data_IF_825879886747
#
_entry.id   IF_825879886747
#
_cell.length_a   1.000
_cell.length_b   1.000
_cell.length_c   1.000
_cell.angle_alpha   90.00
_cell.angle_beta   90.00
_cell.angle_gamma   90.00
#
_symmetry.space_group_name_H-M   'P 1'
#
loop_
_entity.id
_entity.type
_entity.pdbx_description
1 polymer ?
#
# COMPACT_ATOMS: atom_id res chain seq x y z
N UNK A 1 11.18 26.94 6.31
CA UNK A 1 10.75 25.40 6.40
C UNK A 1 10.76 24.59 5.32
N UNK A 2 10.74 23.29 5.03
CA UNK A 2 10.14 22.61 4.17
C UNK A 2 8.64 22.03 4.26
N UNK A 3 7.92 22.60 3.07
CA UNK A 3 6.54 22.12 3.74
C UNK A 3 6.58 20.17 3.28
N UNK A 4 7.46 19.97 2.58
CA UNK A 4 7.76 18.37 2.05
C UNK A 4 9.13 17.99 2.68
N UNK A 5 9.18 17.11 3.67
CA UNK A 5 10.38 16.17 3.75
C UNK A 5 10.10 14.69 3.73
N UNK A 6 10.59 14.11 2.68
CA UNK A 6 10.72 12.22 2.46
C UNK A 6 12.17 12.15 2.18
N UNK A 7 12.15 10.66 2.83
CA UNK A 7 12.74 9.77 2.63
C UNK A 7 12.67 8.35 2.58
N UNK A 8 12.83 8.33 0.82
CA UNK A 8 13.15 6.71 0.42
C UNK A 8 14.07 5.94 0.70
N UNK A 9 14.21 4.69 1.25
CA UNK A 9 15.47 3.73 1.35
C UNK A 9 14.99 2.66 0.93
N UNK A 10 15.43 1.61 0.39
CA UNK A 10 15.56 0.07 -0.56
C UNK A 10 16.43 -0.40 0.78
N UNK A 11 16.16 -1.79 0.97
CA UNK A 11 17.15 -2.40 1.84
C UNK A 11 17.55 -4.20 1.16
N UNK A 12 18.12 -4.82 1.06
CA UNK A 12 18.25 -6.10 0.49
C UNK A 12 18.31 -6.90 1.70
N UNK A 13 18.04 -8.34 1.89
CA UNK A 13 17.96 -9.02 2.83
C UNK A 13 19.21 -9.89 2.94
N UNK A 14 20.30 -9.22 2.30
CA UNK A 14 21.67 -9.64 2.33
C UNK A 14 22.36 -8.65 3.36
N UNK A 15 21.85 -7.89 3.72
CA UNK A 15 22.76 -6.74 4.42
C UNK A 15 22.34 -6.85 5.99
N UNK A 16 23.50 -6.38 6.70
CA UNK A 16 23.34 -6.60 8.14
C UNK A 16 22.34 -5.44 8.54
N UNK A 17 21.64 -4.60 7.61
CA UNK A 17 20.71 -3.54 8.13
C UNK A 17 19.19 -3.64 7.91
N UNK A 18 19.51 -5.01 7.41
CA UNK A 18 17.76 -5.41 7.18
C UNK A 18 16.82 -5.74 8.48
N UNK A 19 15.65 -4.80 8.73
CA UNK A 19 14.65 -5.12 9.58
C UNK A 19 13.70 -5.87 8.99
N UNK A 20 13.62 -6.77 7.77
CA UNK A 20 12.30 -7.69 7.66
C UNK A 20 11.61 -6.71 6.79
N UNK A 21 12.36 -5.73 6.05
CA UNK A 21 11.45 -4.73 4.75
C UNK A 21 12.04 -4.64 3.95
N UNK A 22 11.89 -4.29 2.46
CA UNK A 22 12.59 -4.05 1.53
C UNK A 22 12.53 -2.79 1.06
N UNK A 23 11.85 -2.01 1.49
CA UNK A 23 11.46 -0.51 1.36
C UNK A 23 11.11 0.52 2.50
N UNK A 24 11.49 1.70 3.17
CA UNK A 24 10.91 2.65 3.79
C UNK A 24 10.62 3.94 3.60
N UNK A 25 9.55 3.92 3.75
CA UNK A 25 9.12 5.15 3.11
C UNK A 25 8.59 6.53 4.37
N UNK A 26 9.57 7.02 4.83
CA UNK A 26 9.67 8.24 6.17
C UNK A 26 9.42 9.75 5.36
N UNK A 27 8.61 10.21 6.10
CA UNK A 27 8.34 11.76 5.93
C UNK A 27 7.58 12.80 6.94
N UNK A 28 7.60 14.06 6.40
CA UNK A 28 6.60 14.39 7.54
C UNK A 28 6.05 15.78 6.10
N UNK A 29 4.43 16.12 5.82
CA UNK A 29 4.07 16.87 5.10
C UNK A 29 3.09 17.34 5.38
N UNK A 30 3.67 18.76 5.40
CA UNK A 30 2.88 20.03 5.57
C UNK A 30 1.98 20.29 4.37
N UNK A 31 0.49 20.81 4.90
CA UNK A 31 -0.56 21.21 3.72
C UNK A 31 -0.61 20.87 2.78
N UNK A 32 -1.17 18.76 2.75
CA UNK A 32 -1.47 18.04 1.62
C UNK A 32 -2.97 18.10 0.91
N UNK A 33 -3.12 17.88 -0.26
CA UNK A 33 -4.63 17.56 -0.58
C UNK A 33 -4.38 16.35 -1.39
N UNK A 34 -5.27 15.22 -0.85
CA UNK A 34 -5.30 14.11 -1.65
C UNK A 34 -6.40 13.72 -2.07
N UNK A 35 -6.39 13.85 -3.87
CA UNK A 35 -7.61 13.70 -4.35
C UNK A 35 -7.79 12.09 -4.88
N UNK A 36 -8.73 11.39 -4.37
CA UNK A 36 -8.89 9.88 -4.36
C UNK A 36 -9.81 9.27 -6.27
N UNK A 37 -9.07 9.54 -6.80
CA UNK A 37 -10.14 9.24 -8.25
C UNK A 37 -10.05 7.55 -8.56
N UNK A 38 -11.39 7.13 -8.45
CA UNK A 38 -11.25 5.48 -8.22
C UNK A 38 -11.42 5.25 -9.55
N UNK A 39 -11.44 6.12 -10.78
CA UNK A 39 -11.12 5.86 -12.22
C UNK A 39 -9.94 5.22 -12.38
N UNK A 40 -9.09 5.52 -11.99
CA UNK A 40 -7.61 6.19 -11.98
C UNK A 40 -7.21 4.55 -11.72
N UNK A 41 -7.18 3.80 -10.60
CA UNK A 41 -7.24 3.04 -9.77
C UNK A 41 -7.36 1.74 -10.41
N UNK A 42 -8.85 1.86 -11.06
CA UNK A 42 -9.88 0.98 -11.49
C UNK A 42 -9.04 0.80 -12.84
N UNK A 43 -8.94 1.47 -14.09
CA UNK A 43 -7.99 1.81 -15.07
C UNK A 43 -7.23 0.73 -15.58
N UNK A 44 -5.89 1.63 -14.38
CA UNK A 44 -4.66 0.79 -14.09
C UNK A 44 -4.83 -0.60 -14.04
N UNK A 45 -5.56 -0.93 -12.76
CA UNK A 45 -5.92 -2.04 -11.95
C UNK A 45 -6.23 -3.68 -13.35
N UNK A 46 -7.02 -2.77 -13.81
CA UNK A 46 -7.94 -3.28 -14.73
C UNK A 46 -6.68 -4.17 -15.87
N UNK A 47 -5.85 -3.14 -16.45
CA UNK A 47 -4.93 -3.31 -17.37
C UNK A 47 -3.77 -4.20 -16.59
N UNK A 48 -3.35 -4.19 -15.72
CA UNK A 48 -1.93 -5.13 -14.99
C UNK A 48 -3.12 -6.21 -14.69
N UNK A 49 -4.53 -6.80 -14.71
CA UNK A 49 -5.27 -7.60 -13.99
C UNK A 49 -5.36 -8.54 -15.51
N UNK A 50 -5.17 -7.93 -16.93
CA UNK A 50 -5.59 -8.63 -18.23
C UNK A 50 -4.11 -8.81 -18.41
N UNK A 51 -2.95 -8.72 -17.99
CA UNK A 51 -1.53 -8.86 -18.55
C UNK A 51 -0.89 -10.11 -17.78
N UNK A 52 -2.14 -9.94 -15.95
CA UNK A 52 -2.04 -11.31 -15.46
C UNK A 52 -2.73 -12.46 -16.01
N UNK A 53 -1.87 -14.14 -15.77
CA UNK A 53 -1.93 -14.75 -17.14
C UNK A 53 -4.21 -15.32 -16.70
N UNK A 54 -4.44 -15.99 -17.48
CA UNK A 54 -5.70 -16.28 -17.55
C UNK A 54 -6.42 -17.66 -16.43
N UNK A 55 -5.74 -17.69 -15.36
CA UNK A 55 -5.67 -19.01 -14.58
C UNK A 55 -6.49 -18.88 -13.06
N UNK A 56 -7.38 -17.99 -13.18
CA UNK A 56 -8.32 -18.17 -11.82
C UNK A 56 -9.98 -17.10 -12.40
N UNK A 57 -10.88 -18.18 -13.20
CA UNK A 57 -11.99 -17.89 -13.32
C UNK A 57 -13.46 -17.79 -12.24
N UNK A 58 -12.77 -18.54 -10.55
CA UNK A 58 -12.89 -17.73 -9.81
C UNK A 58 -12.90 -16.42 -9.36
N UNK A 59 -12.41 -15.76 -9.87
CA UNK A 59 -11.76 -14.46 -9.54
C UNK A 59 -12.87 -13.19 -10.08
N UNK A 60 -12.81 -13.29 -11.32
CA UNK A 60 -13.90 -12.85 -12.29
C UNK A 60 -15.59 -11.91 -11.38
N UNK A 61 -16.27 -13.39 -10.65
CA UNK A 61 -17.16 -13.31 -10.07
C UNK A 61 -17.59 -12.48 -8.39
N UNK A 62 -16.31 -12.42 -7.98
CA UNK A 62 -15.94 -11.63 -6.72
C UNK A 62 -15.36 -10.10 -7.19
N UNK A 63 -15.24 -9.70 -8.19
CA UNK A 63 -15.23 -8.10 -8.58
C UNK A 63 -16.53 -7.37 -8.98
N UNK A 64 -17.28 -7.96 -9.42
CA UNK A 64 -18.78 -8.01 -9.43
C UNK A 64 -19.79 -7.74 -8.53
N UNK A 65 -19.57 -8.39 -7.07
CA UNK A 65 -20.57 -8.47 -6.24
C UNK A 65 -19.69 -7.22 -5.20
N UNK A 66 -18.29 -7.43 -5.05
CA UNK A 66 -17.70 -6.62 -3.68
C UNK A 66 -16.92 -5.46 -4.20
N UNK A 67 -17.59 -4.18 -3.99
CA UNK A 67 -17.72 -2.88 -4.64
C UNK A 67 -15.61 -2.32 -4.75
N UNK A 68 -14.88 -2.92 -5.13
CA UNK A 68 -13.99 -1.73 -5.77
C UNK A 68 -13.24 -1.19 -4.60
N UNK A 69 -12.66 -1.65 -3.72
CA UNK A 69 -11.44 -1.80 -2.83
C UNK A 69 -11.00 -2.87 -2.19
N UNK A 70 -11.62 -3.75 -1.69
CA UNK A 70 -11.66 -4.75 -1.06
C UNK A 70 -10.47 -5.44 -1.70
N UNK A 71 -10.47 -5.78 -3.27
CA UNK A 71 -9.70 -6.79 -3.89
C UNK A 71 -8.04 -6.10 -3.99
N UNK A 72 -8.19 -5.02 -3.70
CA UNK A 72 -6.67 -4.26 -3.42
C UNK A 72 -6.53 -5.00 -2.12
N UNK A 73 -7.09 -4.43 -0.99
CA UNK A 73 -6.87 -5.01 0.06
C UNK A 73 -6.06 -6.46 0.41
N UNK A 74 -7.28 -7.15 -0.17
CA UNK A 74 -7.08 -8.74 0.16
C UNK A 74 -5.75 -8.98 -0.83
N UNK A 75 -5.57 -8.67 -1.89
CA UNK A 75 -4.23 -9.15 -2.32
C UNK A 75 -2.84 -8.95 -1.96
N UNK A 76 -2.69 -8.11 -0.81
CA UNK A 76 -1.48 -7.78 -0.02
C UNK A 76 -1.14 -8.60 0.65
N UNK A 77 -2.60 -10.05 1.23
CA UNK A 77 -2.02 -11.17 1.88
C UNK A 77 -1.43 -12.18 0.26
N UNK A 78 -0.98 -11.85 -0.46
CA UNK A 78 -0.12 -13.04 -1.26
C UNK A 78 1.47 -13.02 -0.92
N UNK A 79 1.62 -14.17 -0.58
CA UNK A 79 3.34 -14.77 -0.56
C UNK A 79 4.02 -14.34 -1.45
N UNK A 80 5.05 -13.30 -0.96
CA UNK A 80 5.61 -12.65 -2.52
C UNK A 80 5.37 -11.03 -2.85
N UNK A 81 4.53 -10.42 -2.15
CA UNK A 81 4.62 -8.78 -1.83
C UNK A 81 5.38 -8.44 -1.11
N UNK A 82 6.00 -7.28 -2.17
CA UNK A 82 7.38 -6.15 -1.65
C UNK A 82 6.43 -5.93 -0.38
N UNK A 83 7.72 -6.02 1.51
CA UNK A 83 7.52 -5.59 2.62
C UNK A 83 7.78 -3.74 2.30
N UNK A 84 6.62 -3.13 2.82
CA UNK A 84 7.11 -1.59 2.58
C UNK A 84 6.51 -0.95 3.89
N UNK A 85 7.77 -0.53 4.92
CA UNK A 85 7.27 0.60 5.80
C UNK A 85 7.44 1.74 5.70
N UNK A 86 6.00 2.45 6.24
CA UNK A 86 5.39 3.45 6.19
C UNK A 86 5.65 4.55 7.80
N UNK A 87 6.17 5.31 7.64
CA UNK A 87 6.12 6.70 8.83
C UNK A 87 6.06 7.80 8.13
N UNK A 88 4.95 8.13 7.99
CA UNK A 88 4.68 9.77 7.36
C UNK A 88 3.69 10.17 8.34
N UNK A 89 4.08 11.30 8.73
CA UNK A 89 3.15 12.43 9.28
C UNK A 89 2.70 13.63 8.55
N UNK A 90 1.10 14.04 8.40
CA UNK A 90 0.97 14.65 7.60
C UNK A 90 -0.28 15.57 8.67
N UNK A 91 0.58 16.83 8.02
CA UNK A 91 -0.40 18.57 9.17
C UNK A 91 -1.38 19.01 7.84
N UNK A 92 -2.29 19.12 8.57
CA UNK A 92 -3.85 19.24 8.15
C UNK A 92 -3.97 18.94 6.83
N UNK A 93 -4.01 17.09 6.25
CA UNK A 93 -4.43 16.93 5.11
C UNK A 93 -6.08 16.97 4.75
N UNK A 94 -6.21 17.42 3.35
CA UNK A 94 -7.22 17.60 2.74
C UNK A 94 -7.84 16.22 2.16
N UNK A 95 -8.14 15.27 2.50
CA UNK A 95 -9.01 14.41 1.50
C UNK A 95 -10.19 14.73 0.93
N UNK A 96 -10.15 14.40 -0.59
CA UNK A 96 -11.02 15.08 -1.35
C UNK A 96 -11.40 13.42 -2.45
N UNK A 97 -12.70 13.19 -1.92
CA UNK A 97 -13.21 11.48 -2.81
C UNK A 97 -14.49 12.56 -3.52
N UNK A 98 -14.14 12.65 -4.83
CA UNK A 98 -15.53 12.98 -5.86
C UNK A 98 -16.07 11.97 -6.30
N UNK A 99 -17.54 11.86 -6.35
CA UNK A 99 -18.18 10.96 -6.59
C UNK A 99 -18.28 10.04 -8.13
N UNK A 100 -17.30 11.24 -8.87
CA UNK A 100 -17.16 10.00 -9.96
C UNK A 100 -16.36 10.93 -10.81
N UNK A 101 -15.35 10.57 -11.71
CA UNK A 101 -14.60 11.43 -12.53
C UNK A 101 -15.01 13.20 -13.45
N UNK A 102 -15.91 12.58 -13.62
CA UNK A 102 -17.03 13.87 -14.51
C UNK A 102 -17.57 14.72 -13.22
N UNK A 103 -18.01 13.82 -12.56
CA UNK A 103 -19.14 15.36 -11.05
C UNK A 103 -17.96 16.34 -10.80
N UNK A 104 -19.13 17.55 -10.64
CA UNK A 104 -18.36 18.15 -9.41
C UNK A 104 -18.93 18.31 -7.99
N UNK A 105 -19.64 16.88 -8.16
CA UNK A 105 -19.66 16.69 -6.61
C UNK A 105 -18.85 15.97 -5.87
N UNK A 106 -18.13 16.16 -4.39
CA UNK A 106 -16.85 15.69 -3.97
C UNK A 106 -17.40 15.66 -2.07
N UNK A 107 -17.20 14.93 -1.95
CA UNK A 107 -16.96 14.46 -0.39
C UNK A 107 -15.41 15.20 -0.16
N UNK A 108 -15.12 15.85 1.27
CA UNK A 108 -14.36 16.34 1.59
C UNK A 108 -14.13 16.17 3.21
N UNK A 109 -13.04 16.20 3.46
CA UNK A 109 -12.40 15.24 5.12
C UNK A 109 -11.55 16.01 5.62
N UNK A 110 -11.42 16.69 6.61
CA UNK A 110 -10.08 17.50 7.27
C UNK A 110 -9.94 16.57 8.33
N UNK A 111 -8.55 16.25 8.54
CA UNK A 111 -8.30 15.53 9.39
C UNK A 111 -7.25 16.20 10.88
N UNK A 112 -7.52 17.29 10.55
CA UNK A 112 -6.17 18.06 11.74
C UNK A 112 -4.88 17.76 11.41
N UNK A 113 -4.56 16.36 12.29
CA UNK A 113 -3.16 15.78 11.60
C UNK A 113 -3.56 14.23 11.77
N UNK A 114 -3.14 13.99 10.45
CA UNK A 114 -2.68 12.13 10.21
C UNK A 114 -1.26 11.77 9.97
N UNK A 115 -1.28 10.62 10.98
CA UNK A 115 0.37 9.84 11.36
C UNK A 115 -0.18 8.73 10.44
N UNK A 116 0.46 8.21 9.88
CA UNK A 116 0.59 6.52 8.95
C UNK A 116 1.78 5.86 9.57
N UNK A 117 1.51 4.74 10.55
CA UNK A 117 2.59 3.76 10.47
C UNK A 117 2.48 2.75 10.79
N UNK A 118 3.00 1.57 9.74
CA UNK A 118 3.29 0.19 10.25
C UNK A 118 3.79 -0.38 10.96
N UNK A 119 3.86 -1.53 11.42
CA UNK A 119 4.63 -2.61 12.14
C UNK A 119 4.91 -3.83 11.70
N UNK A 120 6.00 -4.14 11.48
CA UNK A 120 6.55 -5.83 10.93
C UNK A 120 7.05 -6.56 12.18
N UNK A 121 5.98 -7.87 12.63
CA UNK A 121 6.34 -8.71 13.20
C UNK A 121 6.58 -9.79 12.21
N UNK A 122 8.28 -10.90 12.75
CA UNK A 122 8.24 -11.72 12.27
C UNK A 122 7.66 -13.00 13.02
N UNK A 123 6.56 -13.41 12.70
CA UNK A 123 5.72 -14.43 13.28
C UNK A 123 7.19 -16.02 12.86
N UNK A 124 8.27 -16.25 13.46
CA UNK A 124 9.12 -17.38 13.03
C UNK A 124 8.35 -18.33 13.61
N UNK A 125 8.92 -19.34 12.46
CA UNK A 125 8.82 -20.57 13.48
C UNK A 125 10.35 -21.08 14.51
N UNK A 126 10.20 -22.33 15.18
CA UNK A 126 11.09 -22.38 15.82
C UNK A 126 12.61 -22.34 15.63
N UNK A 127 13.49 -21.82 16.88
CA UNK A 127 14.86 -21.50 17.15
C UNK A 127 15.70 -22.21 16.10
N UNK A 128 16.54 -21.37 15.26
CA UNK A 128 17.12 -22.01 13.87
C UNK A 128 17.13 -21.50 12.96
N UNK A 129 16.12 -20.71 12.20
CA UNK A 129 16.31 -20.27 11.07
C UNK A 129 16.74 -19.32 10.91
N UNK A 130 17.92 -18.72 9.70
CA UNK A 130 18.41 -17.68 9.58
C UNK A 130 17.09 -16.88 8.94
N UNK A 131 17.51 -15.34 9.49
CA UNK A 131 16.39 -14.19 9.55
C UNK A 131 16.12 -13.97 7.68
N UNK A 132 16.31 -14.70 6.84
CA UNK A 132 16.41 -14.84 5.30
C UNK A 132 14.77 -15.16 4.73
N UNK A 133 14.10 -14.14 4.06
CA UNK A 133 12.56 -14.29 3.31
C UNK A 133 12.64 -15.61 2.76
N UNK A 134 13.69 -16.41 2.34
CA UNK A 134 14.06 -17.66 1.49
C UNK A 134 14.07 -18.63 2.59
N UNK A 135 12.93 -19.56 2.60
CA UNK A 135 12.74 -20.87 3.12
C UNK A 135 12.21 -20.81 4.39
N UNK A 136 10.50 -20.17 4.39
CA UNK A 136 9.55 -21.47 4.79
C UNK A 136 9.80 -22.64 4.22
N UNK A 137 10.66 -23.74 5.21
CA UNK A 137 10.28 -25.32 4.69
C UNK A 137 9.56 -25.72 5.67
N UNK A 138 8.60 -26.98 4.90
CA UNK A 138 8.17 -27.38 3.63
C UNK A 138 7.00 -27.16 3.51
#
# INVERSE_FOLDING_TARGET
ESLIKFAFKSYSAEDDDYKGYDYSLTGHLSAVRLVFLYRFVREISAYFMELATPHKEEVIKLVDRVGGFEWMIQKHEIDGATALKLDLSLDTPIIVIPRNSTSKDFMQLDLGQLRISNEFSWHGCSAGCPKKRSFCCP
#
